data_IF_517442525488
#
_entry.id   IF_517442525488
#
_cell.length_a   1.000
_cell.length_b   1.000
_cell.length_c   1.000
_cell.angle_alpha   90.00
_cell.angle_beta   90.00
_cell.angle_gamma   90.00
#
_symmetry.space_group_name_H-M   'P 1'
#
loop_
_entity.id
_entity.type
_entity.pdbx_description
1 polymer ?
#
# COMPACT_ATOMS: atom_id res chain seq x y z
N UNK A 1 1.89 13.94 2.05
CA UNK A 1 2.03 13.14 1.87
C UNK A 1 1.41 11.72 1.46
N UNK A 2 1.32 10.94 2.42
CA UNK A 2 0.48 9.75 2.50
C UNK A 2 -0.94 10.04 3.62
N UNK A 3 -1.78 10.60 2.77
CA UNK A 3 -2.94 10.80 3.41
C UNK A 3 -4.30 10.65 3.05
N UNK A 4 -5.26 9.50 3.74
CA UNK A 4 -6.16 8.82 3.35
C UNK A 4 -5.79 7.33 2.56
N UNK A 5 -4.42 6.93 2.78
CA UNK A 5 -4.47 5.52 2.42
C UNK A 5 -5.51 4.78 3.12
N UNK A 6 -5.76 3.37 2.05
CA UNK A 6 -6.71 2.69 2.20
C UNK A 6 -6.55 2.01 3.33
N UNK A 7 -6.99 1.94 4.27
CA UNK A 7 -6.54 0.36 5.63
C UNK A 7 -6.48 -1.11 4.75
N UNK A 8 -5.64 -1.43 5.63
CA UNK A 8 -5.64 -3.24 5.11
C UNK A 8 -6.82 -4.32 5.04
N UNK A 9 -6.75 -4.83 4.14
CA UNK A 9 -7.77 -5.75 3.63
C UNK A 9 -9.19 -5.15 2.65
N UNK A 10 -8.62 -3.78 2.48
CA UNK A 10 -9.49 -3.19 1.52
C UNK A 10 -9.31 -3.63 0.21
N UNK A 11 -10.39 -3.76 -0.77
CA UNK A 11 -10.08 -4.58 -1.76
C UNK A 11 -10.83 -3.59 -3.00
N UNK A 12 -9.99 -3.61 -3.96
CA UNK A 12 -9.41 -2.52 -5.07
C UNK A 12 -9.57 -3.23 -6.47
N UNK A 13 -9.52 -2.59 -7.46
CA UNK A 13 -9.28 -2.67 -8.72
C UNK A 13 -8.70 -1.38 -9.64
N UNK A 14 -7.80 -2.37 -10.39
CA UNK A 14 -6.80 -0.95 -10.92
C UNK A 14 -7.16 -1.04 -12.12
N UNK A 15 -6.56 0.55 -12.57
CA UNK A 15 -7.11 0.81 -13.70
C UNK A 15 -6.36 0.31 -15.35
N UNK A 16 -7.33 -0.48 -16.14
CA UNK A 16 -6.72 -1.60 -17.11
C UNK A 16 -6.72 -2.97 -16.36
N UNK A 17 -7.52 -3.24 -15.22
CA UNK A 17 -7.00 -4.34 -14.39
C UNK A 17 -8.33 -5.19 -14.59
N UNK A 18 -7.94 -6.29 -14.54
CA UNK A 18 -9.27 -7.78 -14.90
C UNK A 18 -9.24 -8.24 -13.54
N UNK A 19 -8.35 -7.95 -12.65
CA UNK A 19 -8.61 -9.09 -11.16
C UNK A 19 -8.53 -7.69 -10.30
N UNK A 20 -9.34 -8.09 -8.85
CA UNK A 20 -9.19 -7.58 -7.78
C UNK A 20 -7.93 -7.81 -6.77
N UNK A 21 -7.50 -6.54 -6.49
CA UNK A 21 -6.62 -6.62 -5.55
C UNK A 21 -6.92 -6.66 -3.99
N UNK A 22 -6.44 -7.37 -2.83
CA UNK A 22 -6.30 -6.66 -1.59
C UNK A 22 -5.17 -5.82 -1.15
N UNK A 23 -5.36 -4.89 -0.45
CA UNK A 23 -4.14 -4.38 0.30
C UNK A 23 -3.84 -4.90 1.43
N UNK A 24 -2.61 -5.49 1.09
CA UNK A 24 -2.16 -6.14 2.63
C UNK A 24 -0.80 -5.37 3.32
N UNK A 25 -0.17 -4.71 2.61
CA UNK A 25 0.64 -3.40 3.02
C UNK A 25 1.01 -1.84 2.38
N UNK A 26 1.18 -0.87 3.09
CA UNK A 26 1.47 0.21 2.74
C UNK A 26 2.83 1.19 3.13
N UNK A 27 3.05 1.89 2.26
CA UNK A 27 4.38 2.86 1.91
C UNK A 27 5.32 2.03 2.47
N UNK A 28 5.42 1.20 1.08
CA UNK A 28 6.24 0.15 0.85
C UNK A 28 7.38 0.38 -0.20
N UNK A 29 8.59 -0.38 -0.47
CA UNK A 29 9.26 0.02 -1.16
C UNK A 29 9.97 -1.69 -1.96
N UNK A 30 10.46 -1.89 -3.13
CA UNK A 30 11.24 -2.85 -3.81
C UNK A 30 12.02 -2.86 -3.22
N UNK A 31 12.64 -3.97 -2.73
CA UNK A 31 14.53 -4.16 -2.75
C UNK A 31 15.58 -3.66 -3.94
N UNK A 32 15.19 -3.41 -4.95
CA UNK A 32 15.80 -3.80 -6.27
C UNK A 32 15.12 -2.27 -7.15
N UNK A 33 13.80 -1.47 -6.17
CA UNK A 33 13.61 0.09 -6.85
C UNK A 33 13.88 0.71 -5.42
N UNK A 34 14.23 2.02 -6.07
CA UNK A 34 14.44 3.53 -5.04
C UNK A 34 13.18 3.63 -5.13
N UNK A 35 11.99 3.90 -5.21
CA UNK A 35 10.61 3.87 -5.29
C UNK A 35 9.45 3.42 -4.29
N UNK A 36 8.92 4.79 -3.51
CA UNK A 36 7.90 4.08 -2.60
C UNK A 36 6.92 4.14 -3.22
N UNK A 37 5.80 2.93 -3.10
CA UNK A 37 4.48 2.47 -3.73
C UNK A 37 3.80 3.00 -2.32
N UNK A 38 2.41 3.75 -2.30
CA UNK A 38 1.19 3.09 -1.46
C UNK A 38 0.96 2.22 -0.79
N UNK A 39 0.81 1.36 -2.10
CA UNK A 39 0.45 0.27 -1.39
C UNK A 39 1.35 -0.78 -1.42
N UNK A 40 1.15 -2.01 -1.04
CA UNK A 40 1.14 -3.52 -2.11
C UNK A 40 -0.23 -4.50 -1.57
N UNK A 41 -0.23 -5.23 -2.68
CA UNK A 41 -1.83 -6.14 -2.68
C UNK A 41 -1.35 -7.66 -2.88
N UNK A 42 -2.15 -7.92 -2.74
CA UNK A 42 -2.17 -9.80 -3.34
C UNK A 42 -3.86 -9.77 -4.08
N UNK A 43 -3.86 -10.75 -4.71
CA UNK A 43 -5.42 -11.01 -5.39
C UNK A 43 -6.03 -11.56 -4.70
N UNK A 44 -7.41 -11.14 -5.15
CA UNK A 44 -8.74 -10.87 -4.36
C UNK A 44 -9.41 -12.02 -5.48
N UNK A 45 -10.23 -13.14 -4.53
CA UNK A 45 -10.05 -13.76 -3.44
C UNK A 45 -9.14 -14.49 -2.81
N UNK A 46 -8.52 -14.96 -3.84
CA UNK A 46 -7.41 -15.90 -3.70
C UNK A 46 -5.94 -15.82 -2.98
N UNK A 47 -5.98 -14.71 -2.23
CA UNK A 47 -4.70 -14.21 -1.06
C UNK A 47 -3.30 -14.13 -2.06
N UNK A 48 -2.34 -14.47 -1.28
CA UNK A 48 -0.91 -14.85 -1.43
C UNK A 48 -1.05 -16.10 -1.79
N UNK A 49 -0.35 -16.67 -3.43
CA UNK A 49 0.08 -17.96 -4.28
C UNK A 49 1.52 -17.86 -4.02
N UNK A 50 2.09 -16.79 -4.32
CA UNK A 50 3.55 -16.83 -4.18
C UNK A 50 4.30 -15.87 -3.78
N UNK A 51 5.44 -15.70 -3.36
CA UNK A 51 6.28 -14.21 -3.01
C UNK A 51 6.22 -13.19 -3.74
N UNK A 52 6.32 -14.44 -5.26
CA UNK A 52 6.19 -13.21 -6.75
C UNK A 52 5.19 -12.81 -7.08
N UNK A 53 3.93 -13.03 -6.19
CA UNK A 53 2.53 -12.36 -6.61
C UNK A 53 2.36 -11.36 -5.64
N UNK A 54 3.18 -10.75 -5.35
CA UNK A 54 2.59 -9.16 -4.73
C UNK A 54 2.83 -8.54 -5.56
N UNK A 55 1.88 -7.06 -5.51
CA UNK A 55 1.24 -6.19 -6.85
C UNK A 55 1.79 -4.76 -5.78
N UNK A 56 2.64 -3.78 -6.80
CA UNK A 56 3.30 -2.41 -5.86
C UNK A 56 2.30 -1.27 -6.69
N UNK A 57 1.29 -1.01 -5.64
CA UNK A 57 0.60 0.27 -6.67
C UNK A 57 0.32 1.79 -5.80
N UNK A 58 0.01 2.78 -6.62
CA UNK A 58 -0.07 4.02 -5.62
C UNK A 58 -1.83 3.95 -5.72
N UNK A 59 -2.05 5.08 -4.90
CA UNK A 59 -3.82 5.37 -4.86
C UNK A 59 -4.12 6.07 -6.32
N UNK A 60 -3.22 6.53 -6.95
CA UNK A 60 -3.80 7.36 -8.42
C UNK A 60 -3.94 5.93 -9.63
N UNK A 61 -3.44 4.88 -9.26
CA UNK A 61 -3.84 4.03 -9.87
C UNK A 61 -5.22 2.88 -9.68
N UNK A 62 -5.86 3.32 -8.47
CA UNK A 62 -6.88 2.77 -8.21
C UNK A 62 -8.16 3.26 -9.12
N UNK A 63 -8.86 2.67 -9.95
CA UNK A 63 -10.41 2.74 -10.93
C UNK A 63 -11.23 2.40 -9.58
N UNK A 64 -11.81 1.57 -8.74
CA UNK A 64 -12.48 1.42 -7.59
C UNK A 64 -11.94 0.59 -6.58
N UNK A 65 -13.02 0.80 -5.56
CA UNK A 65 -13.24 0.72 -3.99
C UNK A 65 -14.05 -0.18 -4.15
N UNK A 66 -14.21 -1.63 -3.73
CA UNK A 66 -15.47 -2.18 -3.85
C UNK A 66 -15.59 -2.71 -1.78
N UNK A 67 -14.39 -2.69 -1.09
CA UNK A 67 -14.42 -3.24 0.10
C UNK A 67 -13.60 -2.00 1.01
N UNK A 68 -13.37 -1.26 1.72
CA UNK A 68 -12.27 -0.61 2.86
C UNK A 68 -12.38 -1.89 3.37
N UNK A 69 -11.28 -1.76 4.20
CA UNK A 69 -10.36 -2.50 5.05
C UNK A 69 -11.22 -2.46 6.45
N UNK A 70 -10.48 -3.29 7.32
CA UNK A 70 -11.19 -3.87 8.55
C UNK A 70 -10.68 -1.85 9.48
N UNK A 71 -11.52 -1.40 9.55
CA UNK A 71 -11.06 -0.59 10.98
C UNK A 71 -11.43 -0.09 12.26
N UNK A 72 -10.68 0.11 13.45
CA UNK A 72 -10.82 0.29 14.64
C UNK A 72 -9.54 1.09 15.55
N UNK A 73 -9.65 1.14 16.72
CA UNK A 73 -8.81 2.31 17.16
C UNK A 73 -7.49 1.90 16.70
N UNK A 74 -6.79 0.60 16.56
CA UNK A 74 -5.60 0.59 16.22
C UNK A 74 -5.63 1.29 15.00
N UNK A 75 -5.74 1.02 13.76
CA UNK A 75 -6.06 1.18 12.64
C UNK A 75 -6.13 3.03 12.36
N UNK A 76 -6.83 3.38 13.11
CA UNK A 76 -6.89 4.99 13.18
C UNK A 76 -5.82 5.60 13.71
N UNK A 77 -4.96 4.79 14.60
CA UNK A 77 -4.35 5.13 15.14
C UNK A 77 -2.99 5.42 14.20
N UNK A 78 -2.41 3.98 13.67
CA UNK A 78 -1.53 3.69 12.87
C UNK A 78 -1.92 4.65 11.56
N UNK A 79 -3.03 4.91 10.89
CA UNK A 79 -3.02 5.63 9.76
C UNK A 79 -3.09 7.30 10.32
N UNK A 80 -3.23 8.19 11.68
CA UNK A 80 -2.48 9.10 11.79
C UNK A 80 -1.49 9.25 11.86
N UNK A 81 -0.11 8.08 12.33
CA UNK A 81 1.20 8.09 12.21
C UNK A 81 1.84 8.05 10.59
N UNK A 82 1.19 7.52 9.66
CA UNK A 82 1.17 7.65 8.49
C UNK A 82 1.01 8.74 8.07
N UNK A 83 -0.18 10.11 8.00
CA UNK A 83 -0.27 10.82 8.03
C UNK A 83 0.73 11.95 8.08
N UNK A 84 1.13 11.53 9.29
CA UNK A 84 2.42 12.35 10.10
C UNK A 84 3.94 12.53 9.72
N UNK A 85 3.97 11.26 8.68
CA UNK A 85 5.62 10.67 8.01
C UNK A 85 5.79 12.12 7.29
N UNK A 86 7.30 12.67 7.16
CA UNK A 86 7.62 13.40 6.16
C UNK A 86 8.01 12.83 5.01
N UNK A 87 9.07 13.66 4.37
CA UNK A 87 9.91 12.85 3.02
C UNK A 87 10.25 11.65 3.52
N UNK A 88 10.45 10.93 2.61
CA UNK A 88 10.96 9.78 2.58
C UNK A 88 11.87 9.25 1.90
N UNK A 89 12.83 8.03 1.87
CA UNK A 89 13.25 8.16 0.84
C UNK A 89 14.23 6.51 0.72
N UNK A 90 14.49 5.79 -0.27
CA UNK A 90 14.87 4.36 -0.08
C UNK A 90 16.40 4.14 -0.57
N UNK A 91 16.68 4.25 1.07
CA UNK A 91 18.19 3.63 1.07
C UNK A 91 18.47 2.03 1.42
N UNK A 92 19.44 1.47 0.42
CA UNK A 92 19.84 -0.03 0.62
C UNK A 92 18.18 -0.76 0.89
N UNK A 93 17.73 -0.79 0.03
CA UNK A 93 16.34 -1.72 0.55
C UNK A 93 15.02 -1.15 1.54
N UNK A 94 15.53 -0.39 1.88
CA UNK A 94 14.56 0.15 3.49
C UNK A 94 14.32 1.56 3.15
N UNK A 95 13.43 1.69 3.38
CA UNK A 95 12.57 3.69 3.89
C UNK A 95 13.13 4.09 4.70
N UNK A 96 13.89 4.66 4.71
CA UNK A 96 14.37 6.17 5.59
C UNK A 96 13.53 7.71 5.59
N UNK A 97 13.63 8.13 6.59
CA UNK A 97 13.12 9.37 6.81
C UNK A 97 14.62 10.09 5.54
N UNK A 98 14.14 11.04 5.08
CA UNK A 98 14.87 11.94 4.55
C UNK A 98 16.00 13.15 5.45
N UNK A 99 16.63 13.43 6.03
CA UNK A 99 17.39 13.63 6.21
C UNK A 99 17.18 15.24 5.32
N UNK A 100 17.47 16.49 5.97
CA UNK A 100 17.31 17.73 5.72
C UNK A 100 18.79 18.07 5.63
#
# INVERSE_FOLDING_TARGET
MYKDLLPIGSVVLLKGGQKKLMVVGRVVCKEDDNKIYDYIGCLYPQGILTTSELYFFNTESIENVFFIGFQDTEEMSFKGFLENLGELEVVNGQIVPKER
#
